data_IF_834773962647
#
_entry.id   IF_834773962647
#
_cell.length_a   1.000
_cell.length_b   1.000
_cell.length_c   1.000
_cell.angle_alpha   90.00
_cell.angle_beta   90.00
_cell.angle_gamma   90.00
#
_symmetry.space_group_name_H-M   'P 1'
#
loop_
_entity.id
_entity.type
_entity.pdbx_description
1 polymer ?
#
# COMPACT_ATOMS: atom_id res chain seq x y z
N UNK A 1 5.29 -16.93 -4.73
CA UNK A 1 4.75 -15.49 -4.34
C UNK A 1 5.11 -15.73 -3.00
N UNK A 2 5.78 -14.52 -2.81
CA UNK A 2 6.06 -14.32 -1.22
C UNK A 2 5.00 -13.74 0.22
N UNK A 3 5.42 -15.18 1.18
CA UNK A 3 4.39 -14.87 2.35
C UNK A 3 4.25 -13.54 2.58
N UNK A 4 2.88 -13.42 3.22
CA UNK A 4 2.08 -12.25 4.17
C UNK A 4 3.21 -11.74 5.09
N UNK A 5 2.85 -10.52 5.15
CA UNK A 5 4.06 -10.01 6.70
C UNK A 5 3.23 -9.58 7.12
N UNK A 6 3.51 -9.26 8.61
CA UNK A 6 3.26 -9.15 9.79
C UNK A 6 3.98 -7.34 9.85
N UNK A 7 3.39 -5.93 10.30
CA UNK A 7 4.06 -5.42 10.47
C UNK A 7 3.64 -4.93 12.25
N UNK A 8 4.87 -4.96 13.24
CA UNK A 8 4.50 -4.24 14.76
C UNK A 8 5.39 -3.84 15.24
N UNK A 9 5.17 -2.42 16.51
CA UNK A 9 5.89 -2.37 17.25
C UNK A 9 6.48 -3.27 17.87
N UNK A 10 7.82 -3.71 18.20
CA UNK A 10 8.47 -4.59 19.44
C UNK A 10 8.49 -3.91 20.61
N UNK A 11 7.69 -2.59 21.51
CA UNK A 11 7.74 -2.06 22.68
C UNK A 11 6.13 -2.08 23.04
N UNK A 12 5.74 -1.54 21.86
CA UNK A 12 3.87 -0.83 22.55
C UNK A 12 2.60 -1.90 21.44
N UNK A 13 3.57 -2.68 20.32
CA UNK A 13 2.43 -3.46 19.79
C UNK A 13 1.41 -2.66 18.89
N UNK A 14 2.02 -1.66 18.31
CA UNK A 14 1.55 -0.95 17.49
C UNK A 14 1.26 -1.74 16.00
N UNK A 15 0.22 -2.12 15.53
CA UNK A 15 0.22 -2.76 14.42
C UNK A 15 0.40 -1.95 13.26
N UNK A 16 0.93 -2.67 11.82
CA UNK A 16 0.23 -1.85 10.90
C UNK A 16 -1.04 -2.78 9.83
N UNK A 17 -1.23 -2.43 8.75
CA UNK A 17 -1.42 -3.05 7.85
C UNK A 17 -0.77 -4.61 7.71
N UNK A 18 -1.29 -5.91 7.70
CA UNK A 18 -0.64 -6.65 7.17
C UNK A 18 -1.23 -7.02 5.42
N UNK A 19 0.30 -7.85 5.45
CA UNK A 19 0.39 -7.84 3.37
C UNK A 19 1.94 -7.71 2.62
N UNK A 20 2.16 -7.37 1.49
CA UNK A 20 2.90 -6.73 0.90
C UNK A 20 3.75 -5.23 0.90
N UNK A 21 2.89 -4.65 1.76
CA UNK A 21 2.62 -3.25 1.71
C UNK A 21 2.05 -2.17 0.28
N UNK A 22 1.29 -2.75 0.05
CA UNK A 22 0.29 -2.36 -0.83
C UNK A 22 -0.12 -3.20 -1.86
N UNK A 23 -0.87 -2.69 -3.09
CA UNK A 23 -1.48 -3.41 -3.87
C UNK A 23 -1.65 -2.54 -5.29
N UNK A 24 -1.81 -3.73 -6.41
CA UNK A 24 -1.98 -2.93 -7.84
C UNK A 24 -3.08 -2.41 -8.09
N UNK A 25 -3.83 -1.32 -8.97
CA UNK A 25 -4.82 -1.32 -9.38
C UNK A 25 -4.46 -0.75 -10.61
N UNK A 26 -6.01 -0.39 -11.26
CA UNK A 26 -6.45 -0.37 -13.01
C UNK A 26 -7.35 0.99 -12.72
N UNK A 27 -7.11 2.14 -13.53
CA UNK A 27 -7.85 3.20 -13.47
C UNK A 27 -9.19 3.01 -14.60
N UNK A 28 -10.64 2.71 -13.91
CA UNK A 28 -11.47 2.82 -15.19
C UNK A 28 -11.85 4.05 -16.29
N UNK A 29 -13.23 3.99 -16.61
CA UNK A 29 -13.32 4.89 -17.68
C UNK A 29 -13.97 6.54 -17.37
N UNK A 30 -14.01 6.70 -16.01
CA UNK A 30 -14.42 7.48 -15.04
C UNK A 30 -13.34 8.16 -13.90
N UNK A 31 -12.05 6.97 -14.10
CA UNK A 31 -10.89 8.04 -13.36
C UNK A 31 -11.54 7.21 -11.53
N UNK A 32 -11.47 6.32 -11.92
CA UNK A 32 -12.01 5.18 -10.32
C UNK A 32 -10.98 4.46 -10.80
N UNK A 33 -10.15 4.42 -9.59
CA UNK A 33 -9.07 3.19 -8.82
C UNK A 33 -10.01 1.63 -8.59
N UNK A 34 -9.48 0.92 -9.43
CA UNK A 34 -10.29 -0.67 -9.19
C UNK A 34 -9.20 -0.97 -8.72
N UNK A 35 -9.06 -1.43 -8.07
CA UNK A 35 -8.34 -2.95 -7.00
C UNK A 35 -8.24 -4.00 -7.95
N UNK A 36 -6.78 -4.34 -8.48
CA UNK A 36 -6.32 -5.54 -8.69
C UNK A 36 -5.76 -6.66 -7.46
N UNK A 37 -7.12 -7.76 -7.45
CA UNK A 37 -6.26 -8.68 -6.30
C UNK A 37 -5.20 -9.30 -6.07
N UNK A 38 -4.03 -9.48 -5.84
CA UNK A 38 -3.60 -10.82 -5.75
C UNK A 38 -3.48 -12.17 -5.23
N UNK A 39 -3.56 -13.17 -5.66
CA UNK A 39 -3.05 -13.35 -7.65
C UNK A 39 -3.81 -13.12 -8.59
N UNK A 40 -3.16 -13.15 -9.64
CA UNK A 40 -4.25 -12.89 -11.08
C UNK A 40 -4.36 -11.35 -10.74
N UNK A 41 -3.20 -10.53 -10.67
CA UNK A 41 -4.25 -8.95 -11.09
C UNK A 41 -4.65 -8.42 -12.01
N UNK A 42 -3.62 -9.00 -13.10
CA UNK A 42 -4.30 -8.74 -14.84
C UNK A 42 -5.57 -9.47 -15.15
N UNK A 43 -6.25 -9.94 -14.43
CA UNK A 43 -7.73 -10.85 -14.94
C UNK A 43 -8.44 -9.45 -14.72
N UNK A 44 -8.02 -8.90 -13.41
CA UNK A 44 -9.19 -7.41 -13.87
C UNK A 44 -8.79 -6.62 -14.14
N UNK A 45 -7.37 -6.13 -14.29
CA UNK A 45 -6.98 -5.18 -16.04
C UNK A 45 -7.70 -5.80 -17.17
N UNK A 46 -7.48 -6.76 -17.46
CA UNK A 46 -8.12 -7.22 -18.62
C UNK A 46 -9.60 -7.32 -18.68
N UNK A 47 -10.34 -7.04 -17.25
CA UNK A 47 -11.86 -7.26 -17.22
C UNK A 47 -12.19 -5.56 -17.88
N UNK A 48 -11.11 -4.70 -16.98
CA UNK A 48 -11.83 -3.55 -17.17
C UNK A 48 -11.31 -2.47 -18.03
N UNK A 49 -10.08 -2.71 -18.86
CA UNK A 49 -9.15 -2.24 -20.05
C UNK A 49 -9.65 -3.32 -21.30
N UNK A 50 -10.36 -4.04 -21.53
CA UNK A 50 -10.45 -5.82 -22.30
C UNK A 50 -9.25 -6.50 -22.78
N UNK A 51 -9.54 -8.00 -23.04
CA UNK A 51 -8.45 -8.47 -22.77
C UNK A 51 -6.96 -8.08 -23.94
N UNK A 52 -7.24 -7.61 -24.99
CA UNK A 52 -6.30 -7.12 -25.95
C UNK A 52 -6.06 -5.44 -25.92
N UNK A 53 -6.27 -5.28 -24.71
CA UNK A 53 -5.47 -3.76 -24.18
C UNK A 53 -3.66 -3.49 -24.81
N UNK A 54 -3.60 -2.03 -25.99
CA UNK A 54 -2.57 -2.32 -25.65
C UNK A 54 -1.60 -1.69 -24.74
N UNK A 55 -0.57 -2.54 -25.04
CA UNK A 55 0.74 -2.53 -23.30
C UNK A 55 0.68 -1.31 -23.21
N UNK A 56 0.69 0.42 -23.93
CA UNK A 56 1.03 1.59 -23.30
C UNK A 56 -0.52 1.80 -22.59
N UNK A 57 -1.63 1.62 -23.12
CA UNK A 57 -3.13 1.92 -22.47
C UNK A 57 -2.50 0.90 -21.01
N UNK A 58 -2.15 -0.12 -21.18
CA UNK A 58 -2.39 -0.27 -19.45
C UNK A 58 -1.60 0.04 -18.41
N UNK A 59 0.10 0.04 -19.41
CA UNK A 59 0.92 1.09 -18.22
C UNK A 59 0.28 2.71 -17.73
N UNK A 60 -0.20 3.02 -18.62
CA UNK A 60 -0.72 4.37 -18.33
C UNK A 60 -2.05 4.08 -17.40
N UNK A 61 -2.94 3.01 -17.18
CA UNK A 61 -4.03 2.84 -16.61
C UNK A 61 -3.85 1.91 -15.23
N UNK A 62 -2.59 1.27 -15.19
CA UNK A 62 -2.40 0.83 -13.97
C UNK A 62 -1.40 1.39 -12.90
N UNK A 63 -1.23 1.35 -11.82
CA UNK A 63 -0.43 2.03 -10.87
C UNK A 63 -0.05 0.89 -9.63
N UNK A 64 0.19 1.53 -8.26
CA UNK A 64 0.37 0.78 -7.10
C UNK A 64 -0.02 1.77 -6.15
N UNK A 65 -1.17 1.41 -5.34
CA UNK A 65 -1.17 2.13 -3.61
C UNK A 65 -0.25 1.15 -2.74
N UNK A 66 0.47 2.21 -2.71
CA UNK A 66 1.56 1.52 -0.82
C UNK A 66 0.31 2.02 -0.02
N UNK A 67 0.73 0.96 1.42
CA UNK A 67 -0.05 1.06 2.43
C UNK A 67 1.01 1.92 3.08
N UNK A 68 -0.10 3.46 3.57
CA UNK A 68 0.99 3.98 4.18
C UNK A 68 0.11 4.70 5.87
N UNK A 69 1.15 5.35 6.38
CA UNK A 69 0.58 5.75 8.15
C UNK A 69 0.63 7.51 7.84
N UNK A 70 0.13 7.76 8.38
CA UNK A 70 0.01 9.64 8.76
C UNK A 70 0.92 10.02 9.94
N UNK A 71 2.09 10.57 10.38
CA UNK A 71 3.09 9.97 11.35
C UNK A 71 2.40 11.23 12.30
N UNK A 72 1.82 12.08 11.92
CA UNK A 72 0.97 12.86 12.67
C UNK A 72 -0.38 12.74 13.54
N UNK A 73 -1.26 11.74 12.60
CA UNK A 73 -2.56 11.65 12.91
C UNK A 73 -2.46 9.88 13.49
N UNK A 74 -1.31 8.99 13.06
CA UNK A 74 -1.55 7.73 12.81
C UNK A 74 -2.98 7.12 12.36
N UNK A 75 -3.42 7.75 11.17
CA UNK A 75 -4.05 7.16 10.08
C UNK A 75 -3.57 6.36 9.53
N UNK A 76 -4.13 5.08 8.62
CA UNK A 76 -3.80 4.05 7.79
C UNK A 76 -4.49 4.81 6.90
N UNK A 77 -4.41 4.97 5.74
CA UNK A 77 -4.21 5.11 4.33
C UNK A 77 -3.50 4.13 3.08
N UNK A 78 -4.24 4.37 1.80
CA UNK A 78 -3.54 4.37 0.40
C UNK A 78 -3.39 5.53 -0.26
N UNK A 79 -2.11 5.67 -1.18
CA UNK A 79 -1.97 6.50 -1.65
C UNK A 79 -1.23 5.75 -3.34
N UNK A 80 -1.00 6.33 -3.91
CA UNK A 80 0.09 5.56 -5.02
C UNK A 80 1.32 6.82 -5.16
N UNK A 81 2.33 6.41 -4.51
CA UNK A 81 3.38 7.20 -3.82
C UNK A 81 3.98 7.85 -5.23
N UNK A 82 3.68 7.25 -6.22
CA UNK A 82 4.87 8.08 -7.34
C UNK A 82 4.00 8.87 -8.19
N UNK A 83 2.37 9.25 -8.12
CA UNK A 83 1.70 9.97 -8.80
C UNK A 83 0.91 10.95 -7.96
N UNK A 84 0.74 10.61 -6.91
CA UNK A 84 -0.18 11.36 -5.69
C UNK A 84 0.27 12.32 -4.61
N UNK A 85 -0.13 13.53 -4.19
CA UNK A 85 0.44 14.26 -3.99
C UNK A 85 1.06 13.51 -2.18
N UNK A 86 2.00 13.49 -1.69
CA UNK A 86 2.27 12.73 -0.64
C UNK A 86 1.73 13.70 0.44
N UNK A 87 0.25 13.51 0.75
CA UNK A 87 -0.33 14.84 2.09
C UNK A 87 -1.26 13.22 2.62
N UNK A 88 -1.65 13.62 3.83
CA UNK A 88 -2.49 12.84 4.41
C UNK A 88 -4.14 13.57 4.45
N UNK A 89 -5.08 12.12 4.17
CA UNK A 89 -6.33 12.55 3.54
C UNK A 89 -7.22 13.13 4.64
N UNK A 90 -6.62 12.91 5.95
CA UNK A 90 -7.46 12.85 7.43
C UNK A 90 -7.20 14.35 7.99
N UNK A 91 -5.77 14.61 8.04
CA UNK A 91 -5.25 15.89 8.84
C UNK A 91 -4.34 16.84 7.77
N UNK A 92 -4.01 16.10 6.43
CA UNK A 92 -3.50 17.30 5.38
C UNK A 92 -1.81 17.50 5.78
N UNK A 93 -1.52 16.44 6.72
CA UNK A 93 0.06 16.20 7.06
C UNK A 93 0.57 15.76 5.49
N UNK A 94 2.25 16.49 5.58
CA UNK A 94 3.23 16.02 4.84
C UNK A 94 4.03 15.06 5.41
N UNK A 95 3.81 14.25 6.42
CA UNK A 95 5.10 13.32 7.10
C UNK A 95 3.64 12.16 7.29
N UNK A 96 3.89 11.55 5.87
CA UNK A 96 3.50 10.27 5.32
C UNK A 96 4.78 9.30 5.36
N UNK A 97 4.41 8.31 6.38
CA UNK A 97 5.12 6.93 6.00
C UNK A 97 5.01 5.68 5.35
N UNK A 98 5.59 5.37 4.27
CA UNK A 98 5.20 3.64 3.68
C UNK A 98 5.41 3.03 4.39
N UNK A 99 4.69 1.55 4.23
CA UNK A 99 5.25 0.39 5.17
C UNK A 99 6.56 -0.02 4.88
N UNK A 100 7.03 0.21 4.34
CA UNK A 100 8.76 -0.32 3.45
C UNK A 100 9.45 0.93 4.34
N UNK A 101 9.16 1.71 4.45
CA UNK A 101 9.80 3.46 5.06
C UNK A 101 9.66 3.62 6.39
N UNK A 102 8.92 2.04 7.25
CA UNK A 102 8.38 2.34 8.87
C UNK A 102 9.76 1.42 9.05
N UNK A 103 9.66 -0.11 8.25
CA UNK A 103 10.26 -0.99 8.76
C UNK A 103 12.12 -0.93 8.98
N UNK A 104 11.92 -1.50 10.49
CA UNK A 104 13.33 -0.96 11.00
C UNK A 104 13.70 0.21 11.81
N UNK A 105 12.07 1.65 11.55
CA UNK A 105 12.64 2.85 11.80
C UNK A 105 11.34 2.88 13.09
N UNK A 106 11.98 3.88 14.28
CA UNK A 106 11.51 4.20 15.32
C UNK A 106 9.67 4.52 14.99
N UNK A 107 9.42 3.50 16.01
CA UNK A 107 7.61 3.28 16.62
C UNK A 107 6.73 4.88 16.08
N UNK A 108 5.83 4.96 15.06
CA UNK A 108 5.35 6.21 15.38
C UNK A 108 4.72 6.53 16.41
N UNK A 109 3.94 5.71 17.04
CA UNK A 109 2.91 6.14 18.10
C UNK A 109 3.71 5.87 19.47
N UNK A 110 4.68 5.28 19.93
CA UNK A 110 5.88 5.08 21.30
C UNK A 110 6.91 6.17 21.13
N UNK A 111 7.58 6.41 19.83
CA UNK A 111 8.53 6.55 19.57
C UNK A 111 9.81 5.64 20.21
N UNK A 112 10.03 4.95 20.96
CA UNK A 112 10.82 4.09 21.47
C UNK A 112 10.84 2.81 21.24
N UNK A 113 10.36 2.36 20.57
CA UNK A 113 10.42 1.05 19.99
C UNK A 113 10.61 1.06 18.32
N UNK A 114 10.64 -0.42 17.87
CA UNK A 114 11.19 -0.45 16.47
C UNK A 114 9.98 -0.99 15.76
N UNK A 115 9.65 -0.27 14.26
CA UNK A 115 8.55 -1.43 13.56
C UNK A 115 9.27 -2.91 13.03
N UNK A 116 8.67 -3.68 13.21
CA UNK A 116 9.96 -5.03 12.85
C UNK A 116 8.57 -5.77 12.12
N UNK A 117 9.26 -6.32 11.00
CA UNK A 117 8.44 -7.10 9.89
C UNK A 117 8.54 -8.53 10.18
N UNK A 118 7.89 -9.23 10.10
CA UNK A 118 7.29 -10.83 10.64
C UNK A 118 7.10 -11.40 9.49
N UNK A 119 7.58 -12.39 8.91
CA UNK A 119 7.36 -12.79 8.00
C UNK A 119 6.30 -14.04 8.68
N UNK A 120 5.00 -14.25 8.32
CA UNK A 120 3.57 -14.99 8.75
C UNK A 120 3.65 -16.77 8.27
N UNK A 121 4.43 -16.95 7.32
CA UNK A 121 4.50 -17.85 6.62
C UNK A 121 2.90 -18.37 5.86
N UNK A 122 2.07 -18.12 6.26
CA UNK A 122 1.13 -17.63 5.35
C UNK A 122 1.36 -17.37 3.70
N UNK A 123 0.37 -17.62 3.01
CA UNK A 123 0.41 -17.52 1.42
C UNK A 123 -0.89 -17.01 1.06
N UNK A 124 -1.12 -15.93 0.55
CA UNK A 124 -2.51 -15.47 -0.72
C UNK A 124 -1.88 -15.33 -2.08
#
# INVERSE_FOLDING_TARGET
MPPINEFKCDKCGFQLPSGWGGYMYVTDQTGKRIVCPHPCEFATVSQVLGANAPRELIQQRTGFNSDCLCLDCLKEFNIDLKRDARACPHCNSNRIGSLQELVDGPCPKCKEGTIQEIVTGAWS
#
